data_IF_757618312384
#
_entry.id   IF_757618312384
#
_cell.length_a   1.000
_cell.length_b   1.000
_cell.length_c   1.000
_cell.angle_alpha   90.00
_cell.angle_beta   90.00
_cell.angle_gamma   90.00
#
_symmetry.space_group_name_H-M   'P 1'
#
loop_
_entity.id
_entity.type
_entity.pdbx_description
1 polymer ?
#
# COMPACT_ATOMS: atom_id res chain seq x y z
N UNK A 1 30.99 -15.00 -1.32
CA UNK A 1 29.98 -15.99 -0.11
C UNK A 1 29.55 -14.63 0.41
N UNK A 2 28.50 -14.26 0.07
CA UNK A 2 26.66 -14.57 -0.76
C UNK A 2 26.59 -13.73 -1.67
N UNK A 3 26.22 -13.47 -2.40
CA UNK A 3 25.46 -12.51 -3.16
C UNK A 3 24.10 -12.56 -2.94
N UNK A 4 23.34 -11.34 -2.53
CA UNK A 4 22.19 -11.01 -1.72
C UNK A 4 21.28 -11.45 -2.77
N UNK A 5 20.34 -12.74 -2.92
CA UNK A 5 19.63 -13.03 -3.34
C UNK A 5 18.27 -11.66 -3.37
N UNK A 6 18.26 -11.06 -3.92
CA UNK A 6 17.22 -10.03 -4.73
C UNK A 6 15.91 -10.77 -4.66
N UNK A 7 15.32 -11.01 -3.78
CA UNK A 7 13.79 -11.68 -3.88
C UNK A 7 12.91 -10.94 -4.70
N UNK A 8 12.95 -10.11 -6.11
CA UNK A 8 12.03 -9.72 -6.66
C UNK A 8 10.81 -10.77 -6.75
N UNK A 9 10.23 -11.07 -5.82
CA UNK A 9 9.08 -11.00 -5.87
C UNK A 9 8.17 -10.46 -7.12
N UNK A 10 7.61 -10.72 -7.99
CA UNK A 10 7.38 -10.21 -8.76
C UNK A 10 6.07 -8.72 -9.02
N UNK A 11 6.00 -8.44 -7.47
CA UNK A 11 5.18 -6.95 -7.50
C UNK A 11 6.17 -5.86 -7.54
N UNK A 12 5.36 -4.95 -8.50
CA UNK A 12 6.11 -3.56 -8.37
C UNK A 12 5.08 -3.09 -6.93
N UNK A 13 5.93 -2.07 -6.65
CA UNK A 13 5.83 -1.02 -5.31
C UNK A 13 5.32 0.17 -5.77
N UNK A 14 4.36 0.50 -4.98
CA UNK A 14 3.98 2.01 -5.75
C UNK A 14 3.60 2.74 -4.56
N UNK A 15 4.19 4.28 -3.95
CA UNK A 15 3.95 4.87 -3.16
C UNK A 15 3.22 5.82 -3.03
N UNK A 16 1.44 5.77 -2.64
CA UNK A 16 0.68 6.81 -2.75
C UNK A 16 0.55 8.37 -2.03
N UNK A 17 1.00 7.77 -0.82
CA UNK A 17 1.20 8.79 0.03
C UNK A 17 2.15 9.19 1.11
N UNK A 18 2.92 9.71 1.22
CA UNK A 18 3.38 9.94 2.33
C UNK A 18 2.51 11.32 3.33
N UNK A 19 3.04 11.45 4.33
CA UNK A 19 2.59 12.10 5.63
C UNK A 19 3.28 12.51 6.29
N UNK A 20 3.66 13.69 7.46
CA UNK A 20 4.37 13.53 8.35
C UNK A 20 3.37 13.93 9.30
N UNK A 21 3.28 12.78 10.77
CA UNK A 21 2.55 12.85 11.78
C UNK A 21 3.15 13.38 12.96
N UNK A 22 2.55 13.65 14.17
CA UNK A 22 3.23 13.94 14.96
C UNK A 22 2.02 14.10 16.65
N UNK A 23 2.70 13.29 17.80
CA UNK A 23 2.33 13.47 18.74
C UNK A 23 3.07 14.52 19.83
N UNK A 24 1.61 15.54 20.58
CA UNK A 24 2.43 16.10 21.73
C UNK A 24 2.62 15.33 22.58
N UNK A 25 3.75 16.01 23.68
CA UNK A 25 4.41 15.64 24.70
C UNK A 25 4.52 16.73 25.37
N UNK A 26 4.79 17.04 27.13
CA UNK A 26 4.78 17.64 27.39
C UNK A 26 6.32 18.73 26.92
N UNK A 27 7.22 17.87 26.48
CA UNK A 27 8.83 18.68 26.13
C UNK A 27 8.64 18.97 24.65
N UNK A 28 7.52 19.08 23.96
CA UNK A 28 7.55 19.11 22.50
C UNK A 28 6.85 18.43 21.77
N UNK A 29 7.34 18.05 20.52
CA UNK A 29 6.31 16.81 19.34
C UNK A 29 7.58 16.04 19.17
N UNK A 30 6.86 14.82 19.48
CA UNK A 30 7.54 13.53 18.75
C UNK A 30 6.88 13.24 17.34
N UNK A 31 7.80 13.08 16.49
CA UNK A 31 7.22 13.34 14.49
C UNK A 31 7.44 11.95 14.34
N UNK A 32 6.83 11.49 13.30
CA UNK A 32 6.91 10.24 12.36
C UNK A 32 6.02 10.67 11.36
N UNK A 33 6.52 9.68 10.57
CA UNK A 33 6.11 9.99 8.70
C UNK A 33 5.03 8.32 8.94
N UNK A 34 4.03 8.45 8.09
CA UNK A 34 3.44 7.61 7.76
C UNK A 34 2.85 7.40 6.08
N UNK A 35 3.31 6.52 5.86
CA UNK A 35 3.19 5.68 4.21
C UNK A 35 1.93 5.25 4.09
N UNK A 36 1.63 5.41 2.80
CA UNK A 36 0.31 4.32 2.05
C UNK A 36 0.65 3.78 1.26
N UNK A 37 1.12 2.57 0.76
CA UNK A 37 1.79 1.77 -0.42
C UNK A 37 0.92 1.13 -0.63
N UNK A 38 0.69 0.75 -1.86
CA UNK A 38 0.38 0.05 -2.86
C UNK A 38 1.16 -1.09 -3.37
N UNK A 39 0.82 -2.76 -3.25
CA UNK A 39 1.82 -3.31 -4.25
C UNK A 39 1.64 -4.47 -5.17
N UNK A 40 1.88 -4.73 -6.30
CA UNK A 40 1.01 -5.34 -7.41
C UNK A 40 1.75 -6.21 -8.33
N UNK A 41 1.36 -7.29 -9.11
CA UNK A 41 2.39 -7.80 -10.17
C UNK A 41 0.90 -7.58 -11.78
N UNK A 42 0.42 -6.54 -11.73
CA UNK A 42 -0.26 -5.89 -12.48
C UNK A 42 -1.25 -7.51 -13.29
N UNK A 43 -1.14 -8.29 -12.74
CA UNK A 43 -2.33 -9.75 -13.52
C UNK A 43 -3.26 -10.06 -12.32
N UNK A 44 -3.97 -8.75 -11.73
CA UNK A 44 -4.92 -9.03 -11.05
C UNK A 44 -4.55 -9.08 -9.27
N UNK A 45 -3.31 -9.76 -9.06
CA UNK A 45 -3.12 -9.46 -7.57
C UNK A 45 -2.57 -8.27 -7.11
N UNK A 46 -3.58 -7.38 -5.61
CA UNK A 46 -2.50 -6.50 -5.54
C UNK A 46 -3.02 -5.93 -3.66
N UNK A 47 -2.03 -5.44 -3.39
CA UNK A 47 -2.07 -5.20 -1.65
C UNK A 47 -1.90 -3.78 -1.60
N UNK A 48 -2.68 -3.36 -0.02
CA UNK A 48 -2.67 -2.25 0.49
C UNK A 48 -2.03 -2.36 1.75
N UNK A 49 -0.87 -1.27 2.05
CA UNK A 49 -0.43 -1.55 3.18
C UNK A 49 -0.23 0.01 3.82
N UNK A 50 -0.06 0.70 5.40
CA UNK A 50 0.00 1.64 6.01
C UNK A 50 1.12 1.31 6.44
N UNK A 51 2.18 2.22 6.30
CA UNK A 51 3.40 1.74 6.97
C UNK A 51 3.65 3.49 8.25
N UNK A 52 4.46 2.96 9.12
CA UNK A 52 4.28 4.11 10.20
C UNK A 52 5.51 4.00 10.80
N UNK A 53 6.67 4.91 10.56
CA UNK A 53 7.84 4.67 11.21
C UNK A 53 8.26 6.02 11.66
N UNK A 54 9.92 6.52 12.18
CA UNK A 54 10.22 7.39 12.96
C UNK A 54 11.22 7.86 11.59
N UNK A 55 11.26 7.42 10.32
CA UNK A 55 11.97 7.68 9.58
C UNK A 55 10.76 7.37 7.82
N UNK A 56 11.19 7.92 7.24
CA UNK A 56 10.44 7.74 5.75
C UNK A 56 10.87 6.09 5.19
N UNK A 57 11.98 6.29 4.87
CA UNK A 57 12.43 4.54 4.30
C UNK A 57 12.25 3.34 5.15
N UNK A 58 12.14 3.47 6.50
CA UNK A 58 11.72 2.68 7.45
C UNK A 58 10.15 2.40 7.56
N UNK A 59 9.78 3.34 7.02
CA UNK A 59 8.06 3.54 6.84
C UNK A 59 7.31 3.12 5.77
N UNK A 60 8.29 3.38 4.96
CA UNK A 60 8.35 2.53 3.27
C UNK A 60 8.15 1.02 3.51
N UNK A 61 9.21 0.53 3.76
CA UNK A 61 9.39 -0.59 4.23
C UNK A 61 8.76 -1.30 4.93
N UNK A 62 8.38 -1.06 5.88
CA UNK A 62 7.18 -1.42 7.00
C UNK A 62 5.79 -1.59 6.14
N UNK A 63 5.56 -0.98 5.11
CA UNK A 63 4.39 -0.37 4.41
C UNK A 63 4.57 -1.64 3.25
N UNK A 64 5.50 -1.71 2.45
CA UNK A 64 5.47 -2.84 1.64
C UNK A 64 5.27 -3.77 1.98
N UNK A 65 6.24 -4.30 3.50
CA UNK A 65 5.36 -6.28 3.94
C UNK A 65 4.61 -6.24 4.62
N UNK A 66 4.00 -4.96 5.16
CA UNK A 66 2.06 -5.53 5.43
C UNK A 66 1.27 -5.30 3.92
N UNK A 67 2.06 -5.00 3.26
CA UNK A 67 0.70 -5.22 1.68
C UNK A 67 1.15 -6.21 1.30
N UNK A 68 2.34 -6.84 1.08
CA UNK A 68 2.75 -8.16 0.70
C UNK A 68 1.52 -9.33 1.19
N UNK A 69 1.81 -9.19 3.09
CA UNK A 69 1.02 -10.22 3.80
C UNK A 69 -0.31 -10.06 3.37
N UNK A 70 -1.19 -8.77 2.77
CA UNK A 70 -2.57 -8.38 2.70
C UNK A 70 -2.74 -8.64 1.19
N UNK A 71 -2.19 -8.93 0.11
CA UNK A 71 -2.34 -9.20 -0.92
C UNK A 71 -3.72 -10.15 -1.61
N UNK A 72 -4.75 -9.33 -2.06
CA UNK A 72 -5.61 -9.94 -2.75
C UNK A 72 -5.61 -10.33 -4.06
N UNK A 73 -6.42 -11.30 -4.71
CA UNK A 73 -6.76 -11.86 -5.64
C UNK A 73 -7.91 -11.38 -6.05
N UNK A 74 -7.84 -10.23 -7.60
CA UNK A 74 -8.84 -9.63 -8.52
C UNK A 74 -9.11 -10.18 -9.60
N UNK A 75 -10.38 -10.84 -9.94
CA UNK A 75 -10.60 -11.16 -11.27
C UNK A 75 -10.96 -10.58 -12.32
N UNK A 76 -10.13 -10.54 -13.43
CA UNK A 76 -9.47 -9.71 -14.33
C UNK A 76 -10.17 -10.43 -15.59
N UNK A 77 -10.67 -9.78 -16.56
CA UNK A 77 -11.45 -10.60 -17.90
C UNK A 77 -10.77 -9.57 -18.95
N UNK A 78 -10.02 -10.51 -19.79
CA UNK A 78 -9.44 -9.53 -20.82
C UNK A 78 -9.12 -8.37 -20.83
N UNK A 79 -8.43 -7.70 -19.70
CA UNK A 79 -7.98 -6.64 -19.19
C UNK A 79 -9.00 -5.65 -18.16
N UNK A 80 -10.51 -6.09 -18.36
CA UNK A 80 -11.47 -5.29 -17.60
C UNK A 80 -12.19 -6.12 -16.71
N UNK A 81 -12.74 -4.91 -16.02
CA UNK A 81 -13.72 -5.30 -14.48
C UNK A 81 -14.90 -6.43 -15.14
N UNK A 82 -15.41 -7.46 -14.55
CA UNK A 82 -16.35 -8.12 -15.26
C UNK A 82 -17.64 -7.78 -15.26
N UNK A 83 -18.01 -6.87 -14.10
CA UNK A 83 -19.13 -5.95 -14.02
C UNK A 83 -19.21 -5.00 -13.32
N UNK A 84 -19.83 -4.09 -13.35
CA UNK A 84 -20.15 -2.74 -12.41
C UNK A 84 -20.00 -3.16 -10.75
N UNK A 85 -19.42 -2.36 -10.03
CA UNK A 85 -19.29 -2.00 -9.05
C UNK A 85 -19.79 -1.03 -8.69
N UNK A 86 -20.89 -0.89 -7.88
CA UNK A 86 -20.92 0.69 -7.07
C UNK A 86 -20.47 -0.12 -5.44
N UNK A 87 -20.01 0.83 -4.51
CA UNK A 87 -19.21 1.20 -3.06
C UNK A 87 -19.51 2.06 -2.63
N UNK A 88 -20.12 1.89 -1.81
CA UNK A 88 -20.30 3.37 -0.66
C UNK A 88 -20.39 2.87 0.72
N UNK A 89 -18.80 3.48 1.03
CA UNK A 89 -17.91 3.16 2.62
C UNK A 89 -17.47 4.85 3.10
N UNK A 90 -18.35 4.62 4.10
CA UNK A 90 -18.50 6.16 4.71
C UNK A 90 -18.98 7.21 4.28
N UNK A 91 -18.01 7.98 3.41
CA UNK A 91 -18.53 9.36 2.76
C UNK A 91 -17.87 8.97 1.43
N UNK A 92 -17.23 8.22 1.07
CA UNK A 92 -16.76 7.67 -0.24
C UNK A 92 -17.89 7.23 -1.06
N UNK A 93 -18.16 7.23 -2.52
CA UNK A 93 -18.62 6.43 -3.28
C UNK A 93 -17.67 6.49 -4.54
N UNK A 94 -17.59 4.85 -4.60
CA UNK A 94 -16.79 4.66 -5.89
C UNK A 94 -17.68 3.78 -7.15
N UNK A 95 -17.81 4.19 -8.00
CA UNK A 95 -18.42 3.41 -9.22
C UNK A 95 -17.37 2.94 -10.03
N UNK A 96 -17.14 1.25 -10.40
CA UNK A 96 -16.57 1.00 -11.34
C UNK A 96 -17.21 0.29 -12.13
N UNK A 97 -16.83 0.80 -13.82
CA UNK A 97 -17.59 0.23 -15.02
C UNK A 97 -16.49 -0.42 -15.89
N UNK A 98 -17.19 -1.65 -16.38
CA UNK A 98 -16.02 -2.51 -17.23
C UNK A 98 -15.74 -1.68 -18.61
#
# INVERSE_FOLDING_TARGET
MAEGMYQKEGFEEEIVQVSRVSKKTKGGNKIGFSVLTVVGDKNGKVGVGLGKAPDVSSAIKKGVLIAKKHAIEFPIIRESIPFEIYIKLGGAKILLKP
#
